data_IF_965854001469
#
_entry.id   IF_965854001469
#
_cell.length_a   1.000
_cell.length_b   1.000
_cell.length_c   1.000
_cell.angle_alpha   90.00
_cell.angle_beta   90.00
_cell.angle_gamma   90.00
#
_symmetry.space_group_name_H-M   'P 1'
#
loop_
_entity.id
_entity.type
_entity.pdbx_description
1 polymer ?
#
# COMPACT_ATOMS: atom_id res chain seq x y z
N UNK A 1 -16.73 -19.53 6.95
CA UNK A 1 -15.49 -19.37 6.27
C UNK A 1 -14.53 -19.92 7.08
N UNK A 2 -14.18 -21.37 7.37
CA UNK A 2 -12.96 -21.21 8.55
C UNK A 2 -11.80 -21.68 7.78
N UNK A 3 -10.94 -20.88 7.26
CA UNK A 3 -9.76 -19.85 6.55
C UNK A 3 -8.75 -21.18 7.39
N UNK A 4 -8.83 -22.51 6.87
CA UNK A 4 -7.35 -23.32 7.34
C UNK A 4 -6.59 -22.54 7.34
N UNK A 5 -5.75 -21.75 8.44
CA UNK A 5 -4.64 -21.14 8.39
C UNK A 5 -2.90 -22.13 8.41
N UNK A 6 -2.55 -21.75 7.87
CA UNK A 6 -1.09 -22.59 7.43
C UNK A 6 -0.63 -22.19 8.27
N UNK A 7 0.10 -23.45 8.83
CA UNK A 7 1.04 -23.98 10.43
C UNK A 7 2.49 -23.17 10.31
N UNK A 8 2.57 -22.45 11.21
CA UNK A 8 3.73 -21.27 11.45
C UNK A 8 4.77 -22.16 10.31
N UNK A 9 5.10 -23.07 10.48
CA UNK A 9 6.02 -24.09 9.61
C UNK A 9 6.05 -23.94 8.62
N UNK A 10 4.59 -24.30 7.66
CA UNK A 10 4.40 -24.50 6.63
C UNK A 10 4.69 -22.84 5.55
N UNK A 11 4.32 -21.97 6.45
CA UNK A 11 3.96 -20.44 5.76
C UNK A 11 5.75 -20.23 5.75
N UNK A 12 6.47 -20.62 6.76
CA UNK A 12 7.93 -20.18 7.00
C UNK A 12 8.77 -20.94 5.69
N UNK A 13 8.54 -21.76 5.46
CA UNK A 13 8.78 -23.25 4.31
C UNK A 13 8.73 -22.72 2.80
N UNK A 14 7.07 -22.12 2.84
CA UNK A 14 6.92 -21.35 1.57
C UNK A 14 7.45 -20.10 1.31
N UNK A 15 7.36 -19.32 2.18
CA UNK A 15 8.15 -17.89 2.04
C UNK A 15 9.87 -18.22 2.13
N UNK A 16 10.64 -18.84 2.62
CA UNK A 16 12.02 -19.03 2.73
C UNK A 16 12.65 -20.41 2.59
N UNK A 17 11.79 -21.28 1.96
CA UNK A 17 12.55 -22.51 1.58
C UNK A 17 12.67 -23.55 2.81
N UNK A 18 12.93 -24.52 2.13
CA UNK A 18 12.88 -25.39 3.18
C UNK A 18 14.93 -25.49 3.98
N UNK A 19 14.66 -25.79 5.42
CA UNK A 19 15.71 -25.55 6.41
C UNK A 19 16.06 -24.64 6.75
N UNK A 20 15.13 -23.42 6.29
CA UNK A 20 15.04 -22.18 7.20
C UNK A 20 14.25 -22.51 8.53
N UNK A 21 14.37 -22.82 10.07
CA UNK A 21 13.68 -22.93 10.84
C UNK A 21 14.00 -21.94 12.16
N UNK A 22 13.29 -20.59 11.93
CA UNK A 22 13.64 -19.81 12.83
C UNK A 22 12.43 -20.18 13.95
N UNK A 23 13.17 -19.72 15.14
CA UNK A 23 12.16 -20.18 16.20
C UNK A 23 11.33 -18.77 16.60
N UNK A 24 10.06 -19.16 16.12
CA UNK A 24 9.35 -18.00 15.93
C UNK A 24 8.32 -18.13 17.36
N UNK A 25 7.94 -17.18 17.39
CA UNK A 25 7.03 -16.75 18.99
C UNK A 25 5.67 -17.44 18.45
N UNK A 26 4.17 -16.67 19.25
CA UNK A 26 2.95 -16.79 19.33
C UNK A 26 2.82 -15.88 17.42
N UNK A 27 2.08 -16.78 17.17
CA UNK A 27 1.55 -17.35 15.21
C UNK A 27 -0.27 -16.82 15.49
N UNK A 28 -0.37 -16.09 14.56
CA UNK A 28 -1.44 -15.57 14.20
C UNK A 28 -1.75 -15.48 12.60
N UNK A 29 -3.13 -15.44 12.22
CA UNK A 29 -3.77 -14.68 10.84
C UNK A 29 -2.95 -13.63 10.42
N UNK A 30 -2.55 -12.62 10.98
CA UNK A 30 -1.93 -11.26 10.33
C UNK A 30 -0.60 -12.38 10.02
N UNK A 31 0.20 -12.81 10.87
CA UNK A 31 1.43 -13.25 10.78
C UNK A 31 1.62 -14.22 9.11
N UNK A 32 0.54 -15.14 9.04
CA UNK A 32 0.20 -15.47 8.26
C UNK A 32 0.03 -15.42 6.43
N UNK A 33 -0.64 -14.14 6.69
CA UNK A 33 -1.28 -13.20 5.62
C UNK A 33 0.40 -12.59 5.13
N UNK A 34 0.49 -12.43 6.03
CA UNK A 34 2.46 -10.67 5.67
C UNK A 34 3.64 -11.79 4.93
N UNK A 35 3.21 -13.48 5.64
CA UNK A 35 3.91 -14.22 4.87
C UNK A 35 3.95 -14.92 3.67
N UNK A 36 2.75 -14.42 3.76
CA UNK A 36 1.94 -15.04 1.99
C UNK A 36 1.94 -14.13 1.17
N UNK A 37 2.54 -13.35 1.49
CA UNK A 37 2.88 -11.82 0.36
C UNK A 37 3.43 -12.21 -0.62
N UNK A 38 3.04 -12.00 -2.04
CA UNK A 38 3.80 -12.62 -3.70
C UNK A 38 3.43 -11.23 -4.20
N UNK A 39 4.48 -10.61 -5.11
CA UNK A 39 4.27 -9.73 -6.05
C UNK A 39 4.04 -10.05 -6.99
N UNK A 40 2.35 -9.70 -7.32
CA UNK A 40 1.70 -10.31 -8.95
C UNK A 40 1.89 -9.72 -9.79
N UNK A 41 2.68 -10.17 -11.07
CA UNK A 41 1.84 -9.23 -12.42
C UNK A 41 0.91 -9.45 -13.29
N UNK A 42 -0.13 -10.75 -12.54
CA UNK A 42 -1.00 -11.15 -13.59
C UNK A 42 -2.52 -10.71 -13.48
N UNK A 43 -3.20 -10.05 -13.59
CA UNK A 43 -4.10 -9.77 -12.95
C UNK A 43 -5.79 -10.81 -13.96
N UNK A 44 -6.95 -10.57 -12.99
CA UNK A 44 -7.75 -11.44 -14.04
C UNK A 44 -8.54 -9.82 -14.26
N UNK A 45 -9.42 -10.02 -15.57
CA UNK A 45 -10.69 -8.72 -15.77
C UNK A 45 -11.43 -8.52 -15.20
N UNK A 46 -11.65 -8.78 -13.79
CA UNK A 46 -13.25 -8.99 -12.97
C UNK A 46 -12.92 -7.72 -12.70
N UNK A 47 -14.02 -6.94 -12.28
CA UNK A 47 -14.26 -5.51 -11.90
C UNK A 47 -14.01 -5.80 -9.88
N UNK A 48 -13.64 -4.78 -9.07
CA UNK A 48 -13.46 -5.23 -7.72
C UNK A 48 -14.50 -4.82 -7.61
N UNK A 49 -14.81 -5.69 -6.20
CA UNK A 49 -16.38 -5.46 -5.62
C UNK A 49 -17.05 -4.14 -5.05
N UNK A 50 -17.97 -3.82 -4.94
CA UNK A 50 -18.24 -2.52 -4.50
C UNK A 50 -17.48 -2.26 -3.19
N UNK A 51 -17.11 -1.03 -3.33
CA UNK A 51 -16.82 -0.69 -1.40
C UNK A 51 -15.42 -1.15 -1.73
N UNK A 52 -14.61 -1.68 -2.50
CA UNK A 52 -13.14 -2.24 -1.92
C UNK A 52 -12.34 -0.69 -2.05
N UNK A 53 -12.78 0.03 -2.78
CA UNK A 53 -11.79 1.19 -2.41
C UNK A 53 -11.59 1.87 -1.51
N UNK A 54 -12.62 1.57 -0.64
CA UNK A 54 -13.36 2.43 -0.08
C UNK A 54 -12.37 1.91 1.23
N UNK A 55 -12.72 0.46 1.59
CA UNK A 55 -12.41 -0.11 2.47
C UNK A 55 -10.28 -0.48 2.45
N UNK A 56 -10.12 0.07 1.38
CA UNK A 56 -8.52 0.09 1.24
C UNK A 56 -7.56 1.52 1.64
N UNK A 57 -8.37 2.98 1.46
CA UNK A 57 -8.77 4.33 1.53
C UNK A 57 -8.76 4.15 3.02
N UNK A 58 -9.59 3.24 3.83
CA UNK A 58 -10.08 3.52 5.36
C UNK A 58 -8.69 3.06 5.95
N UNK A 59 -7.93 1.70 5.25
CA UNK A 59 -6.99 0.83 6.15
C UNK A 59 -5.76 1.45 5.98
N UNK A 60 -5.78 2.50 4.86
CA UNK A 60 -4.44 3.50 4.77
C UNK A 60 -4.29 4.96 5.30
N UNK A 61 -5.96 5.13 5.49
CA UNK A 61 -5.46 6.34 6.78
C UNK A 61 -5.70 5.94 8.55
N UNK A 62 -5.50 4.18 8.60
CA UNK A 62 -5.34 4.03 9.79
C UNK A 62 -4.00 3.73 10.28
N UNK A 63 -2.93 3.87 8.97
CA UNK A 63 -1.23 3.70 9.14
C UNK A 63 -0.88 4.97 10.02
N UNK A 64 0.33 4.61 10.89
CA UNK A 64 0.95 5.55 11.81
C UNK A 64 1.57 6.34 11.47
N UNK A 65 1.52 7.74 11.47
CA UNK A 65 2.30 8.80 10.80
C UNK A 65 3.16 9.98 11.61
N UNK A 66 4.03 10.19 11.13
CA UNK A 66 5.26 11.11 12.12
C UNK A 66 4.41 12.35 12.63
N UNK A 67 3.98 12.59 14.08
CA UNK A 67 3.86 13.76 14.47
C UNK A 67 2.10 14.13 14.09
N UNK A 68 1.59 13.08 13.94
CA UNK A 68 0.01 12.98 13.16
C UNK A 68 0.03 13.98 12.21
N UNK A 69 0.94 14.22 11.27
CA UNK A 69 0.95 14.94 10.12
C UNK A 69 0.31 14.89 9.11
N UNK A 70 0.17 13.67 8.56
CA UNK A 70 -0.22 12.88 7.23
C UNK A 70 0.16 12.98 5.90
N UNK A 71 1.14 13.30 6.07
CA UNK A 71 1.76 14.18 4.94
C UNK A 71 1.52 13.33 3.58
N UNK A 72 0.67 13.02 2.83
CA UNK A 72 0.57 11.86 2.26
C UNK A 72 -1.09 12.19 1.29
N UNK A 73 -1.23 12.00 0.12
CA UNK A 73 -2.37 11.56 -0.49
C UNK A 73 -2.25 10.48 -1.43
N UNK A 74 -3.58 10.08 -1.72
CA UNK A 74 -3.39 8.78 -2.60
C UNK A 74 -4.75 9.24 -4.25
N UNK A 75 -4.07 9.13 -5.02
CA UNK A 75 -5.22 9.10 -6.40
C UNK A 75 -4.98 7.30 -6.98
N UNK A 76 -6.42 6.91 -6.63
CA UNK A 76 -7.40 6.21 -7.34
C UNK A 76 -6.99 6.80 -8.87
N UNK A 77 -6.61 5.57 -10.06
CA UNK A 77 -6.50 5.94 -11.44
C UNK A 77 -7.31 4.84 -11.87
N UNK A 78 -9.01 4.38 -11.73
CA UNK A 78 -9.55 3.66 -12.80
C UNK A 78 -9.54 3.84 -14.19
N UNK A 79 -9.54 5.23 -14.92
CA UNK A 79 -9.59 5.57 -16.26
C UNK A 79 -8.13 4.55 -17.18
N UNK A 80 -8.70 3.76 -18.21
CA UNK A 80 -7.76 3.18 -18.63
C UNK A 80 -7.03 3.72 -19.46
N UNK A 81 -7.12 5.22 -20.31
CA UNK A 81 -6.18 6.04 -20.97
C UNK A 81 -4.95 6.41 -19.83
N UNK A 82 -5.58 6.56 -18.78
CA UNK A 82 -4.35 7.24 -17.39
C UNK A 82 -3.45 5.82 -17.26
N UNK A 83 -3.88 4.75 -17.26
CA UNK A 83 -3.34 3.60 -16.68
C UNK A 83 -2.38 3.40 -17.64
N UNK A 84 -2.72 3.64 -19.20
CA UNK A 84 -1.81 3.20 -20.51
C UNK A 84 -0.52 3.86 -20.42
N UNK A 85 -1.08 5.60 -20.16
CA UNK A 85 0.44 6.52 -20.14
C UNK A 85 1.06 6.11 -18.81
N UNK A 86 0.55 5.89 -17.56
CA UNK A 86 1.14 5.64 -16.35
C UNK A 86 2.22 4.06 -16.89
N UNK A 87 1.57 3.13 -17.73
CA UNK A 87 3.02 1.84 -18.13
C UNK A 87 3.37 2.67 -19.03
N UNK A 88 3.67 3.41 -19.75
CA UNK A 88 4.51 3.60 -20.75
C UNK A 88 5.48 4.23 -19.78
N UNK A 89 5.11 5.26 -18.96
CA UNK A 89 6.14 6.28 -17.95
C UNK A 89 6.94 4.97 -17.07
N UNK A 90 6.38 3.91 -16.57
CA UNK A 90 7.23 2.87 -15.65
C UNK A 90 7.83 1.67 -16.59
N UNK A 91 8.01 2.13 -17.51
CA UNK A 91 9.26 1.17 -18.60
C UNK A 91 8.18 -0.15 -19.29
N UNK A 92 6.98 0.79 -19.52
CA UNK A 92 6.25 -0.36 -20.05
C UNK A 92 5.15 -1.98 -19.96
N UNK A 93 4.92 -1.09 -18.55
CA UNK A 93 4.53 -2.23 -17.78
C UNK A 93 3.47 -2.53 -17.55
N UNK A 94 2.71 -3.66 -18.69
CA UNK A 94 1.73 -3.99 -19.03
C UNK A 94 0.83 -4.50 -18.00
N UNK A 95 0.81 -4.98 -16.86
CA UNK A 95 0.19 -5.71 -15.39
C UNK A 95 -0.40 -3.90 -15.12
N UNK A 96 0.03 -2.58 -15.23
CA UNK A 96 -0.41 -1.62 -14.99
C UNK A 96 -1.93 -1.27 -15.75
N UNK A 97 -1.90 -1.58 -16.79
CA UNK A 97 -3.00 -1.29 -17.74
C UNK A 97 -4.19 -2.56 -17.57
N UNK A 98 -3.83 -3.90 -17.01
CA UNK A 98 -4.25 -4.81 -16.51
C UNK A 98 -5.07 -5.03 -15.71
N UNK A 99 -4.65 -4.29 -14.50
CA UNK A 99 -5.18 -4.10 -13.07
C UNK A 99 -6.45 -3.28 -13.01
N UNK A 100 -7.58 -3.92 -12.33
CA UNK A 100 -8.71 -3.12 -12.30
C UNK A 100 -8.62 -1.86 -11.97
N UNK A 101 -7.64 -1.50 -10.33
CA UNK A 101 -7.60 -0.53 -10.16
C UNK A 101 -5.88 0.23 -10.15
N UNK A 102 -5.64 1.43 -10.41
CA UNK A 102 -3.75 1.61 -9.61
C UNK A 102 -4.00 3.01 -9.03
N UNK A 103 -3.45 2.38 -7.73
CA UNK A 103 -3.33 3.39 -6.31
C UNK A 103 -1.95 4.59 -6.61
N UNK A 104 -2.18 5.66 -6.85
CA UNK A 104 -0.54 6.21 -6.43
C UNK A 104 -0.48 6.87 -5.25
N UNK A 105 0.53 6.64 -4.38
CA UNK A 105 0.86 7.15 -2.88
C UNK A 105 1.82 8.41 -3.47
N UNK A 106 1.50 9.40 -3.03
CA UNK A 106 2.30 10.46 -2.49
C UNK A 106 2.38 10.99 -1.67
N UNK A 107 4.23 11.33 -1.61
CA UNK A 107 4.07 12.33 -0.21
C UNK A 107 3.33 13.83 -0.65
N UNK A 108 2.88 14.17 0.06
CA UNK A 108 1.71 15.27 -0.13
C UNK A 108 2.56 16.33 1.22
N UNK A 109 2.57 17.66 0.96
CA UNK A 109 2.70 18.43 1.97
C UNK A 109 1.86 19.45 2.19
N UNK A 110 1.35 19.42 0.69
CA UNK A 110 0.58 20.82 0.03
C UNK A 110 -0.44 21.14 1.02
N UNK A 111 -1.17 20.10 1.48
CA UNK A 111 -2.71 20.21 2.54
C UNK A 111 -1.84 20.98 4.10
N UNK A 112 -0.93 20.73 4.50
CA UNK A 112 -0.48 21.19 5.46
C UNK A 112 -0.10 22.82 5.40
N UNK A 113 0.44 23.06 4.11
CA UNK A 113 1.10 24.65 3.81
C UNK A 113 -0.41 25.07 3.20
N UNK A 114 -1.66 24.34 2.89
CA UNK A 114 -2.67 25.42 2.66
C UNK A 114 -2.90 25.63 4.11
N UNK A 115 -3.52 24.38 4.82
CA UNK A 115 -3.96 25.08 6.38
C UNK A 115 -3.18 25.91 6.95
N UNK A 116 -1.71 25.83 7.14
CA UNK A 116 -0.54 26.75 7.60
C UNK A 116 -1.38 28.40 7.30
N UNK A 117 -1.49 28.47 5.58
CA UNK A 117 -1.70 29.58 5.15
C UNK A 117 -2.92 30.08 5.66
N UNK A 118 -4.21 29.04 5.71
CA UNK A 118 -5.38 29.56 6.22
C UNK A 118 -5.59 29.96 7.66
N UNK A 119 -4.21 29.44 8.42
CA UNK A 119 -4.67 29.64 10.29
C UNK A 119 -3.60 30.70 10.48
N UNK A 120 -2.70 31.29 9.27
CA UNK A 120 -2.17 32.21 9.89
C UNK A 120 -0.67 31.80 10.15
N UNK A 121 -0.32 30.27 10.52
CA UNK A 121 0.51 29.73 11.53
C UNK A 121 1.74 29.58 9.91
N UNK A 122 2.83 29.88 10.28
CA UNK A 122 3.95 29.20 9.84
C UNK A 122 4.79 28.04 9.61
N UNK A 123 4.55 27.58 8.73
CA UNK A 123 5.17 25.87 8.50
C UNK A 123 6.82 25.66 8.28
N UNK A 124 7.71 26.46 9.25
CA UNK A 124 9.29 26.86 9.00
C UNK A 124 9.97 25.48 8.68
N UNK A 125 9.46 24.00 9.03
CA UNK A 125 9.90 23.09 8.26
C UNK A 125 9.99 22.60 7.52
N UNK A 126 8.93 23.06 6.53
CA UNK A 126 8.33 22.39 5.29
C UNK A 126 9.16 22.18 4.40
N UNK A 127 10.61 23.12 4.15
CA UNK A 127 11.43 23.17 3.34
C UNK A 127 12.68 22.07 3.69
N UNK A 128 12.64 21.94 4.67
CA UNK A 128 13.88 20.76 4.97
C UNK A 128 13.66 19.75 4.57
N UNK A 129 14.49 18.45 4.39
CA UNK A 129 14.53 17.40 3.55
C UNK A 129 14.00 16.09 4.92
N UNK A 130 14.26 16.70 6.01
CA UNK A 130 13.37 15.71 7.22
C UNK A 130 12.14 15.80 6.65
N UNK A 131 11.12 17.01 6.17
CA UNK A 131 9.71 16.62 5.92
C UNK A 131 9.54 16.06 4.50
N UNK A 132 9.98 16.07 3.96
CA UNK A 132 9.88 15.22 2.41
C UNK A 132 10.10 13.36 3.19
N UNK A 133 11.68 13.56 3.98
CA UNK A 133 11.65 11.85 4.32
C UNK A 133 10.22 11.31 4.63
N UNK A 134 9.86 12.14 5.98
CA UNK A 134 8.23 11.93 7.17
C UNK A 134 7.61 11.89 5.95
N UNK A 135 7.02 12.89 5.12
CA UNK A 135 6.00 12.17 3.97
C UNK A 135 6.32 10.97 3.01
N UNK A 136 7.50 10.98 2.76
CA UNK A 136 7.21 9.01 2.14
C UNK A 136 7.26 8.20 2.99
N UNK A 137 7.96 8.45 4.06
CA UNK A 137 7.53 7.17 4.94
C UNK A 137 6.28 7.02 5.05
N UNK A 138 5.10 8.37 5.16
CA UNK A 138 3.98 8.28 5.69
C UNK A 138 3.31 7.78 4.56
N UNK A 139 3.34 8.28 3.58
CA UNK A 139 3.19 7.34 2.43
C UNK A 139 2.91 6.25 1.94
N UNK A 140 4.69 5.43 2.26
CA UNK A 140 4.68 4.04 2.38
C UNK A 140 4.32 3.12 3.52
N UNK A 141 4.14 4.09 4.40
CA UNK A 141 2.88 3.00 5.54
C UNK A 141 1.91 2.88 5.13
N UNK A 142 1.30 4.28 4.96
CA UNK A 142 -0.44 3.94 4.66
C UNK A 142 -0.74 2.93 2.97
N UNK A 143 0.35 2.92 1.92
CA UNK A 143 0.23 1.84 0.97
C UNK A 143 0.45 0.86 1.58
N UNK A 144 1.54 0.76 2.43
CA UNK A 144 1.51 -1.34 2.93
C UNK A 144 0.08 -1.50 3.71
N UNK A 145 -0.51 -0.53 4.62
CA UNK A 145 -1.72 -1.09 4.94
C UNK A 145 -2.48 -0.97 3.73
N UNK A 146 -2.82 -0.35 2.81
CA UNK A 146 -4.27 -1.02 2.06
C UNK A 146 -3.57 -2.07 1.23
N UNK A 147 -2.23 -2.14 0.64
CA UNK A 147 -1.67 -3.56 0.15
C UNK A 147 -2.14 -5.28 1.56
N UNK A 148 -2.18 -5.19 2.70
CA UNK A 148 -2.61 -6.20 3.63
C UNK A 148 -3.67 -6.03 3.13
N UNK A 149 -4.45 -5.16 3.74
CA UNK A 149 -6.22 -5.24 3.72
C UNK A 149 -6.76 -5.76 2.26
N UNK A 150 -5.47 -5.34 1.08
CA UNK A 150 -6.29 -6.06 0.08
C UNK A 150 -6.00 -7.09 -0.01
N UNK A 151 -5.06 -8.02 0.14
CA UNK A 151 -4.36 -9.37 0.41
C UNK A 151 -5.16 -10.03 1.52
N UNK A 152 -6.39 -9.12 2.11
CA UNK A 152 -6.40 -10.26 3.95
C UNK A 152 -8.56 -10.08 2.75
N UNK A 153 -8.38 -9.66 1.91
CA UNK A 153 -9.98 -9.86 0.86
C UNK A 153 -9.85 -10.88 -0.43
N UNK A 154 -8.63 -11.01 -0.10
CA UNK A 154 -7.92 -12.02 -1.74
C UNK A 154 -7.66 -11.14 -2.56
N UNK A 155 -7.10 -9.94 -2.65
CA UNK A 155 -6.99 -9.34 -3.77
C UNK A 155 -4.87 -9.94 -3.89
N UNK A 156 -4.82 -9.10 -5.01
CA UNK A 156 -3.79 -9.57 -5.57
C UNK A 156 -2.72 -8.20 -5.75
N UNK A 157 -1.34 -8.10 -4.92
CA UNK A 157 -0.84 -6.54 -5.12
C UNK A 157 0.39 -6.68 -5.74
N UNK A 158 0.81 -5.62 -6.41
CA UNK A 158 2.29 -5.17 -6.59
C UNK A 158 2.89 -3.45 -6.48
N UNK A 159 3.75 -3.51 -5.91
CA UNK A 159 4.49 -2.42 -5.87
C UNK A 159 5.11 -1.98 -7.12
N UNK A 160 5.16 -0.73 -7.66
CA UNK A 160 5.57 -0.12 -9.13
C UNK A 160 6.34 1.09 -8.69
N UNK A 161 7.62 1.27 -8.52
CA UNK A 161 8.87 1.83 -8.05
C UNK A 161 9.36 3.05 -9.21
#
# INVERSE_FOLDING_TARGET
MDGMQLPAAAALTARYGAGVEPKIGPWNDTMALLLSHRSVRGYRPDALPAGTLESLIAAAQSAATSSNLQTWSVVAVNDPEKRKALAEIAGGQRHIEQCPIFLVFIADVSRNERLGQQEGVSLAGMPFLETFLVAAIDAGLAAQNAVVAAESMGLATLYIG
#
